data_IF_354937991594
#
_entry.id   IF_354937991594
#
_cell.length_a   1.000
_cell.length_b   1.000
_cell.length_c   1.000
_cell.angle_alpha   90.00
_cell.angle_beta   90.00
_cell.angle_gamma   90.00
#
_symmetry.space_group_name_H-M   'P 1'
#
loop_
_entity.id
_entity.type
_entity.pdbx_description
1 polymer ?
#
# COMPACT_ATOMS: atom_id res chain seq x y z
N UNK A 1 -24.42 -11.79 -22.72
CA UNK A 1 -25.05 -11.32 -21.03
C UNK A 1 -25.83 -10.55 -20.79
N UNK A 2 -26.64 -10.49 -20.16
CA UNK A 2 -27.68 -9.17 -19.16
C UNK A 2 -26.74 -8.47 -18.66
N UNK A 3 -26.68 -6.81 -18.67
CA UNK A 3 -25.77 -6.32 -17.30
C UNK A 3 -26.08 -6.35 -16.36
N UNK A 4 -27.30 -7.01 -15.73
CA UNK A 4 -27.68 -7.37 -14.50
C UNK A 4 -26.20 -8.65 -14.38
N UNK A 5 -26.41 -9.55 -14.86
CA UNK A 5 -25.15 -10.49 -14.50
C UNK A 5 -24.40 -9.76 -14.61
N UNK A 6 -23.65 -9.22 -15.86
CA UNK A 6 -22.13 -8.43 -15.47
C UNK A 6 -21.53 -7.41 -14.67
N UNK A 7 -22.40 -6.92 -14.45
CA UNK A 7 -22.44 -6.14 -12.90
C UNK A 7 -22.42 -7.12 -11.54
N UNK A 8 -23.32 -7.99 -11.57
CA UNK A 8 -23.31 -9.06 -10.52
C UNK A 8 -21.80 -9.41 -10.35
N UNK A 9 -21.15 -10.10 -11.47
CA UNK A 9 -19.71 -10.81 -11.97
C UNK A 9 -19.05 -9.89 -11.19
N UNK A 10 -19.19 -8.88 -11.60
CA UNK A 10 -17.53 -7.43 -11.83
C UNK A 10 -18.04 -7.35 -10.11
N UNK A 11 -18.71 -7.18 -9.43
CA UNK A 11 -18.96 -6.53 -8.01
C UNK A 11 -18.45 -7.49 -7.05
N UNK A 12 -18.54 -9.56 -7.47
CA UNK A 12 -17.74 -10.48 -6.57
C UNK A 12 -16.24 -10.34 -6.74
N UNK A 13 -15.34 -9.53 -8.31
CA UNK A 13 -14.42 -9.71 -8.48
C UNK A 13 -13.95 -8.17 -7.59
N UNK A 14 -14.70 -7.02 -7.85
CA UNK A 14 -14.02 -5.87 -6.71
C UNK A 14 -14.20 -6.08 -5.19
N UNK A 15 -15.04 -6.91 -4.81
CA UNK A 15 -14.83 -7.44 -3.15
C UNK A 15 -13.66 -7.98 -3.23
N UNK A 16 -13.21 -8.75 -3.80
CA UNK A 16 -11.50 -9.19 -3.80
C UNK A 16 -10.48 -8.23 -3.78
N UNK A 17 -10.47 -7.38 -4.89
CA UNK A 17 -10.35 -5.97 -4.94
C UNK A 17 -9.72 -5.30 -3.73
N UNK A 18 -11.09 -4.75 -3.19
CA UNK A 18 -11.37 -4.13 -2.00
C UNK A 18 -10.24 -5.40 -0.33
N UNK A 19 -10.74 -6.43 -0.60
CA UNK A 19 -10.27 -7.60 0.17
C UNK A 19 -8.81 -7.20 0.30
N UNK A 20 -7.57 -7.29 -0.85
CA UNK A 20 -6.61 -7.21 -1.06
C UNK A 20 -5.92 -5.64 -1.08
N UNK A 21 -6.52 -4.90 -1.44
CA UNK A 21 -6.29 -3.24 -1.02
C UNK A 21 -6.39 -3.08 1.02
N UNK A 22 -7.37 -3.39 1.28
CA UNK A 22 -7.83 -3.08 3.01
C UNK A 22 -6.26 -4.20 3.54
N UNK A 23 -6.93 -5.03 3.62
CA UNK A 23 -5.52 -5.94 4.28
C UNK A 23 -4.23 -5.32 3.83
N UNK A 24 -3.43 -4.85 2.56
CA UNK A 24 -1.97 -4.49 2.28
C UNK A 24 -2.27 -3.14 2.98
N UNK A 25 -3.19 -2.44 2.99
CA UNK A 25 -2.95 -1.15 4.18
C UNK A 25 -2.46 -1.34 5.42
N UNK A 26 -3.33 -2.83 5.92
CA UNK A 26 -3.42 -3.13 7.25
C UNK A 26 -2.05 -3.74 7.68
N UNK A 27 -1.39 -4.12 6.84
CA UNK A 27 0.13 -4.71 7.27
C UNK A 27 1.21 -4.00 6.86
N UNK A 28 1.14 -2.89 5.89
CA UNK A 28 1.74 -2.06 5.36
C UNK A 28 2.05 -1.40 6.12
N UNK A 29 0.93 -0.31 6.81
CA UNK A 29 1.54 0.40 7.09
C UNK A 29 2.10 0.26 8.62
N UNK A 30 1.88 -0.05 9.54
CA UNK A 30 2.71 -0.86 10.85
C UNK A 30 4.04 -1.41 9.92
N UNK A 31 4.44 -2.37 9.49
CA UNK A 31 5.19 -2.65 8.53
C UNK A 31 6.30 -1.76 8.61
N UNK A 32 5.49 -0.63 7.46
CA UNK A 32 6.50 0.10 6.70
C UNK A 32 6.93 1.50 7.76
N UNK A 33 5.95 1.68 9.08
CA UNK A 33 6.89 2.15 10.70
C UNK A 33 8.28 1.65 11.10
N UNK A 34 8.07 -0.07 10.88
CA UNK A 34 9.22 -0.74 11.44
C UNK A 34 10.29 -0.25 10.50
N UNK A 35 10.26 -0.39 9.25
CA UNK A 35 11.12 -0.05 8.66
C UNK A 35 11.60 1.06 8.27
N UNK A 36 11.02 2.29 8.84
CA UNK A 36 11.39 3.43 8.82
C UNK A 36 12.08 4.18 10.08
N UNK A 37 12.17 3.07 11.01
CA UNK A 37 13.04 3.35 12.05
C UNK A 37 14.18 2.29 12.12
N UNK A 38 13.88 1.36 11.42
CA UNK A 38 15.31 0.41 10.96
C UNK A 38 16.15 0.91 9.96
N UNK A 39 15.59 2.30 8.97
CA UNK A 39 16.50 2.91 7.95
C UNK A 39 16.80 4.14 8.86
N UNK A 40 16.08 4.70 10.13
CA UNK A 40 16.70 5.67 10.41
C UNK A 40 17.80 5.39 11.93
N UNK A 41 17.78 3.66 11.95
CA UNK A 41 18.39 3.65 13.24
C UNK A 41 20.09 4.09 13.58
N UNK A 42 20.49 4.30 14.67
CA UNK A 42 22.20 4.40 14.88
C UNK A 42 23.26 2.98 14.41
N UNK A 43 22.44 2.21 14.61
CA UNK A 43 23.02 0.89 14.30
C UNK A 43 23.35 0.47 12.49
N UNK A 44 24.62 0.53 12.08
CA UNK A 44 24.83 1.29 10.45
C UNK A 44 24.07 -0.21 10.17
N UNK A 45 24.43 -1.83 10.32
CA UNK A 45 23.63 -2.81 9.98
C UNK A 45 22.57 -3.02 9.93
N UNK A 46 21.72 -2.46 10.75
CA UNK A 46 19.99 -2.40 10.25
C UNK A 46 19.69 -1.48 9.57
N UNK A 47 20.65 -0.15 10.15
CA UNK A 47 20.15 0.70 8.50
C UNK A 47 20.48 0.62 6.77
N UNK A 48 21.73 -0.12 6.68
CA UNK A 48 21.70 -0.36 5.65
C UNK A 48 20.99 -1.50 5.05
N UNK A 49 20.68 -2.85 5.92
CA UNK A 49 19.83 -3.52 5.68
C UNK A 49 17.89 -2.78 4.95
N UNK A 50 17.64 -2.02 6.04
CA UNK A 50 16.66 -1.29 6.09
C UNK A 50 16.37 -0.31 4.61
N UNK A 51 17.60 0.36 4.43
CA UNK A 51 18.02 0.89 2.91
C UNK A 51 18.10 -0.08 1.38
N UNK A 52 18.54 -0.90 1.65
CA UNK A 52 19.07 -2.02 0.67
C UNK A 52 17.57 -2.55 0.55
N UNK A 53 16.95 -3.07 1.24
CA UNK A 53 15.09 -3.69 1.08
C UNK A 53 14.08 -2.30 0.57
N UNK A 54 14.21 -1.25 0.97
CA UNK A 54 13.76 -0.30 0.54
C UNK A 54 14.17 0.29 -1.13
N UNK A 55 15.60 0.61 -1.35
CA UNK A 55 15.69 0.41 -2.25
C UNK A 55 15.24 -0.86 -3.61
N UNK A 56 15.34 -2.04 -2.76
CA UNK A 56 14.66 -2.76 -4.20
C UNK A 56 13.26 -3.05 -3.84
N UNK A 57 12.92 -2.82 -3.51
CA UNK A 57 10.83 -3.00 -3.56
C UNK A 57 10.55 -1.40 -4.14
N UNK A 58 11.55 -0.36 -4.42
CA UNK A 58 10.77 1.04 -4.74
C UNK A 58 11.43 1.02 -6.28
N UNK A 59 12.49 0.26 -6.67
CA UNK A 59 13.34 0.07 -7.89
C UNK A 59 13.24 -1.19 -9.07
N UNK A 60 12.46 -1.84 -8.44
CA UNK A 60 11.80 -3.13 -8.95
C UNK A 60 10.03 -3.29 -9.26
N UNK A 61 9.84 -4.20 -10.19
CA UNK A 61 8.29 -4.02 -10.74
C UNK A 61 7.39 -4.74 -9.94
N UNK A 62 6.28 -3.97 -9.42
CA UNK A 62 5.58 -4.85 -8.15
C UNK A 62 5.07 -6.29 -8.52
N UNK A 63 4.82 -6.97 -9.85
CA UNK A 63 4.42 -7.68 -10.73
C UNK A 63 5.42 -8.79 -10.92
N UNK A 64 6.87 -8.48 -10.79
CA UNK A 64 8.06 -8.89 -10.59
C UNK A 64 7.96 -9.62 -8.93
N UNK A 65 7.81 -8.83 -7.84
CA UNK A 65 8.11 -9.53 -6.83
C UNK A 65 6.61 -10.64 -6.11
N UNK A 66 5.64 -10.25 -6.75
CA UNK A 66 4.71 -10.74 -6.50
C UNK A 66 5.10 -12.45 -7.32
N UNK A 67 5.54 -12.56 -8.37
CA UNK A 67 5.96 -13.91 -9.20
C UNK A 67 7.19 -14.50 -8.64
N UNK A 68 8.71 -13.53 -8.15
CA UNK A 68 9.36 -14.28 -6.74
C UNK A 68 8.67 -14.41 -5.40
N UNK A 69 7.60 -13.75 -4.94
CA UNK A 69 6.97 -14.42 -3.69
C UNK A 69 5.99 -15.82 -4.07
N UNK A 70 5.32 -15.88 -5.26
CA UNK A 70 5.08 -17.18 -5.13
C UNK A 70 5.93 -18.06 -5.60
N UNK A 71 6.24 -17.79 -6.43
CA UNK A 71 7.06 -19.27 -6.95
C UNK A 71 8.57 -19.61 -6.37
N UNK A 72 9.14 -18.31 -5.76
CA UNK A 72 10.10 -18.66 -4.77
C UNK A 72 10.66 -19.57 -3.50
N UNK A 73 9.34 -20.31 -3.11
CA UNK A 73 9.25 -21.16 -2.04
C UNK A 73 9.73 -22.30 -2.98
N UNK A 74 9.02 -22.69 -3.93
CA UNK A 74 9.12 -23.61 -4.65
C UNK A 74 10.42 -23.80 -5.52
N UNK A 75 11.34 -22.63 -6.27
CA UNK A 75 12.63 -22.74 -6.51
C UNK A 75 13.73 -23.22 -6.10
N UNK A 76 13.45 -22.49 -4.43
CA UNK A 76 14.68 -22.25 -4.12
C UNK A 76 14.64 -23.64 -2.88
N UNK A 77 13.35 -24.32 -1.92
CA UNK A 77 13.35 -24.99 -1.48
C UNK A 77 12.69 -26.18 -1.43
N UNK A 78 12.15 -26.43 -2.63
CA UNK A 78 11.37 -27.43 -3.17
C UNK A 78 10.07 -27.47 -2.97
N UNK A 79 9.34 -26.79 -2.35
CA UNK A 79 8.09 -26.97 -1.53
C UNK A 79 7.35 -25.87 -2.39
N UNK A 80 5.61 -27.82 -2.06
CA UNK A 80 4.96 -27.48 -3.00
C UNK A 80 3.99 -26.14 -2.73
N UNK A 81 3.69 -25.70 -3.76
CA UNK A 81 2.66 -24.90 -4.05
C UNK A 81 1.47 -24.83 -4.39
N UNK A 82 0.72 -24.74 -3.24
CA UNK A 82 -1.02 -24.91 -3.49
C UNK A 82 -1.90 -24.17 -4.09
N UNK A 83 -2.78 -24.39 -4.69
CA UNK A 83 -3.72 -22.97 -5.41
C UNK A 83 -3.98 -21.92 -4.73
N UNK A 84 -4.25 -22.53 -3.53
CA UNK A 84 -4.65 -21.74 -1.89
C UNK A 84 -4.17 -20.41 -1.63
N UNK A 85 -2.55 -20.73 -1.72
CA UNK A 85 -1.11 -19.78 -1.43
C UNK A 85 -1.24 -18.88 -2.03
N UNK A 86 -2.16 -18.75 -3.65
CA UNK A 86 -1.77 -17.11 -4.26
C UNK A 86 -2.57 -16.22 -4.04
N UNK A 87 -3.32 -16.15 -2.84
CA UNK A 87 -4.08 -14.80 -2.53
C UNK A 87 -2.81 -14.65 -1.54
N UNK A 88 -2.70 -15.88 -0.94
CA UNK A 88 -1.38 -15.34 0.21
C UNK A 88 -0.34 -14.57 0.11
N UNK A 89 0.28 -15.17 -1.23
CA UNK A 89 1.60 -14.58 -1.87
C UNK A 89 1.14 -13.02 -2.38
N UNK A 90 -0.10 -12.94 -2.88
CA UNK A 90 -0.25 -11.19 -3.09
C UNK A 90 -0.26 -11.09 -2.37
N UNK A 91 -1.22 -10.67 -0.94
CA UNK A 91 -1.49 -10.27 0.14
C UNK A 91 0.72 -9.87 0.91
N UNK A 92 1.65 -11.13 0.95
CA UNK A 92 3.13 -10.93 1.11
C UNK A 92 3.35 -9.70 0.10
N UNK A 93 3.22 -9.82 -1.23
CA UNK A 93 4.26 -9.09 -2.15
C UNK A 93 3.65 -7.68 -1.73
N UNK A 94 2.65 -7.54 -2.33
CA UNK A 94 1.78 -5.68 -1.74
C UNK A 94 2.04 -5.45 -0.44
N UNK A 95 1.93 -6.38 0.62
CA UNK A 95 2.40 -5.69 1.89
C UNK A 95 3.93 -5.30 1.83
N UNK A 96 5.04 -6.12 1.93
CA UNK A 96 6.22 -5.71 1.40
C UNK A 96 6.64 -4.76 0.87
N UNK A 97 6.03 -4.64 -0.58
CA UNK A 97 6.09 -3.61 -1.37
C UNK A 97 5.66 -2.19 -1.11
N UNK A 98 4.33 -2.01 -0.44
CA UNK A 98 4.32 -1.23 0.27
C UNK A 98 4.10 -0.58 1.51
N UNK A 99 5.15 -1.29 2.20
CA UNK A 99 5.83 -0.91 3.17
C UNK A 99 7.08 -0.33 3.30
N UNK A 100 7.33 -0.56 1.81
CA UNK A 100 8.63 0.39 1.64
C UNK A 100 8.65 1.66 0.78
N UNK A 101 7.30 2.08 0.78
CA UNK A 101 6.85 2.89 0.25
C UNK A 101 6.71 3.46 1.62
N UNK A 102 5.51 3.56 2.40
CA UNK A 102 5.62 4.44 3.85
C UNK A 102 6.42 4.30 4.50
N UNK A 103 7.78 3.65 4.48
CA UNK A 103 8.56 3.80 5.15
C UNK A 103 9.69 4.93 4.64
N UNK A 104 9.88 5.45 3.20
CA UNK A 104 10.14 6.75 3.14
C UNK A 104 9.11 7.70 3.05
N UNK A 105 7.57 7.64 3.29
CA UNK A 105 7.07 9.00 3.61
C UNK A 105 7.27 9.28 4.85
N UNK A 106 7.65 8.38 5.73
CA UNK A 106 7.71 8.56 7.24
C UNK A 106 8.86 8.89 7.54
N UNK A 107 10.19 8.35 7.46
CA UNK A 107 11.01 8.81 7.31
C UNK A 107 11.16 10.62 6.55
N UNK A 108 10.70 10.46 5.85
CA UNK A 108 11.14 12.01 4.95
C UNK A 108 10.13 13.11 6.05
N UNK A 109 8.56 12.57 6.22
CA UNK A 109 8.05 13.54 7.05
C UNK A 109 8.77 13.42 8.74
N UNK A 110 9.49 13.05 9.39
CA UNK A 110 9.76 13.01 10.70
C UNK A 110 11.29 14.06 10.41
N UNK A 111 12.32 13.49 9.13
CA UNK A 111 13.24 14.55 8.75
C UNK A 111 13.05 15.82 8.31
N UNK A 112 11.55 16.39 7.66
CA UNK A 112 11.40 17.45 7.80
C UNK A 112 10.52 18.39 8.68
N UNK A 113 10.82 17.64 10.25
CA UNK A 113 10.41 19.15 10.93
C UNK A 113 11.89 19.20 11.31
N UNK A 114 11.91 21.12 11.84
CA UNK A 114 12.82 21.13 12.12
C UNK A 114 13.52 21.18 13.31
N UNK A 115 14.71 21.49 13.59
CA UNK A 115 15.71 20.97 14.48
C UNK A 115 15.02 22.05 16.01
N UNK A 116 14.72 23.45 15.55
CA UNK A 116 14.18 24.14 16.11
C UNK A 116 12.70 23.48 16.86
N UNK A 117 11.77 22.86 16.51
CA UNK A 117 11.24 21.91 17.71
C UNK A 117 11.37 21.51 18.56
N UNK A 118 12.63 20.63 18.72
CA UNK A 118 13.51 19.83 19.55
C UNK A 118 13.89 20.31 20.45
N UNK A 119 14.88 21.48 19.82
CA UNK A 119 15.44 22.82 20.53
C UNK A 119 14.44 23.39 21.81
N UNK A 120 13.30 23.98 21.24
CA UNK A 120 12.38 24.25 21.62
C UNK A 120 11.86 23.59 22.85
N UNK A 121 11.57 22.43 22.68
CA UNK A 121 10.99 21.36 23.57
C UNK A 121 12.14 21.10 25.01
N UNK A 122 13.22 20.80 24.69
CA UNK A 122 14.85 20.60 25.52
C UNK A 122 14.97 21.51 26.46
N UNK A 123 14.01 23.16 25.85
CA UNK A 123 14.69 24.18 27.04
C UNK A 123 13.51 24.28 27.56
N UNK A 124 12.10 23.52 27.66
CA UNK A 124 10.88 23.76 28.70
C UNK A 124 10.69 22.62 28.99
N UNK A 125 11.84 21.86 29.15
CA UNK A 125 12.05 20.88 29.95
C UNK A 125 11.53 19.35 29.10
N UNK A 126 10.62 19.35 28.41
CA UNK A 126 9.82 17.76 27.27
C UNK A 126 11.35 16.80 27.47
N UNK A 127 11.09 15.34 27.96
CA UNK A 127 11.68 14.21 27.64
C UNK A 127 11.76 13.74 26.17
N UNK A 128 12.76 13.16 25.51
CA UNK A 128 12.94 12.67 24.18
C UNK A 128 11.29 12.41 23.72
N UNK A 129 10.54 11.23 24.47
CA UNK A 129 9.41 11.04 24.31
C UNK A 129 8.02 11.82 24.28
N UNK A 130 8.17 12.37 24.98
CA UNK A 130 7.57 13.53 25.21
C UNK A 130 7.37 14.58 24.09
N UNK A 131 8.63 15.12 23.58
CA UNK A 131 9.17 16.03 22.48
C UNK A 131 8.36 15.08 21.05
N UNK A 132 8.37 13.68 21.11
CA UNK A 132 8.32 12.43 19.70
C UNK A 132 6.84 12.88 19.59
N UNK A 133 6.16 12.35 21.12
CA UNK A 133 4.72 12.26 20.80
C UNK A 133 3.50 13.48 21.04
N UNK A 134 3.84 14.46 21.57
CA UNK A 134 3.13 15.75 21.96
C UNK A 134 3.36 17.20 20.95
N UNK A 135 4.63 16.64 20.35
CA UNK A 135 5.27 17.89 19.43
C UNK A 135 5.46 17.65 17.70
N UNK A 136 6.16 16.97 17.31
CA UNK A 136 7.00 15.73 16.09
C UNK A 136 6.10 15.14 15.51
N UNK A 137 5.15 13.85 16.50
CA UNK A 137 4.69 12.83 15.75
C UNK A 137 2.88 14.02 15.25
N UNK A 138 2.14 14.74 15.80
CA UNK A 138 1.20 15.58 15.21
C UNK A 138 1.67 16.56 13.93
N UNK A 139 3.13 17.01 13.94
CA UNK A 139 3.29 17.44 12.95
C UNK A 139 3.65 16.75 12.14
N UNK A 140 4.40 15.56 12.30
CA UNK A 140 4.16 14.64 11.16
C UNK A 140 3.50 14.18 10.40
N UNK A 141 2.23 13.73 11.12
CA UNK A 141 1.19 13.16 10.48
C UNK A 141 0.60 14.21 9.48
N UNK A 142 0.28 15.50 9.84
CA UNK A 142 -0.11 16.32 8.94
C UNK A 142 0.58 16.21 7.65
N UNK A 143 2.48 16.54 8.17
CA UNK A 143 3.15 16.18 6.93
C UNK A 143 3.04 15.24 5.61
N UNK A 144 3.21 14.36 6.36
CA UNK A 144 3.21 13.10 5.47
C UNK A 144 1.73 12.92 4.65
N UNK A 145 0.24 13.30 5.14
CA UNK A 145 -1.20 12.81 5.13
C UNK A 145 -0.74 12.77 3.33
N UNK A 146 -1.01 13.73 2.58
CA UNK A 146 -0.66 14.00 1.27
C UNK A 146 0.00 12.61 0.13
N UNK A 147 1.37 12.62 0.79
CA UNK A 147 1.91 11.48 0.33
C UNK A 147 1.28 10.11 0.76
N UNK A 148 0.81 9.84 2.00
CA UNK A 148 0.04 8.61 2.40
C UNK A 148 -1.46 8.64 1.77
N UNK A 149 -1.94 9.44 1.41
CA UNK A 149 -3.21 9.92 0.36
C UNK A 149 -2.84 9.49 -1.42
N UNK A 150 -1.73 9.76 -1.83
CA UNK A 150 -1.22 9.35 -2.68
C UNK A 150 -1.44 7.65 -2.97
N UNK A 151 -0.09 7.34 -2.26
CA UNK A 151 -0.12 5.93 -2.14
C UNK A 151 -1.10 5.10 -2.15
N UNK A 152 -1.83 5.42 -0.76
CA UNK A 152 -3.52 4.58 -1.08
C UNK A 152 -4.20 4.80 -2.40
N UNK A 153 -4.44 6.19 -3.09
CA UNK A 153 -5.14 6.18 -4.32
C UNK A 153 -4.32 5.26 -5.55
N UNK A 154 -3.01 4.86 -5.46
CA UNK A 154 -2.45 4.32 -6.40
C UNK A 154 -2.60 2.61 -5.94
N UNK A 155 -3.02 2.41 -4.39
CA UNK A 155 -3.11 1.31 -4.49
C UNK A 155 -4.24 0.29 -4.94
N UNK A 156 -5.40 0.99 -5.07
CA UNK A 156 -6.72 0.91 -5.54
C UNK A 156 -6.50 0.20 -7.27
N UNK A 157 -5.79 0.66 -7.90
CA UNK A 157 -5.13 0.81 -9.07
C UNK A 157 -4.12 -0.82 -8.85
N UNK A 158 -3.79 -0.53 -8.05
CA UNK A 158 -2.26 -1.66 -8.51
C UNK A 158 -3.13 -3.10 -7.91
N UNK A 159 -4.30 -3.26 -7.13
CA UNK A 159 -4.34 -4.38 -6.40
C UNK A 159 -4.97 -5.27 -7.82
N UNK A 160 -5.10 -4.63 -9.28
CA UNK A 160 -5.26 -5.36 -10.90
C UNK A 160 -4.21 -6.01 -11.16
N UNK A 161 -2.65 -5.76 -10.26
CA UNK A 161 -1.67 -6.52 -10.88
C UNK A 161 -1.76 -7.96 -9.84
N UNK A 162 -2.57 -8.78 -9.30
CA UNK A 162 -2.81 -9.25 -8.56
C UNK A 162 -3.09 -10.69 -9.49
N UNK A 163 -3.31 -9.99 -10.96
CA UNK A 163 -3.76 -10.91 -11.96
C UNK A 163 -2.78 -11.81 -12.61
N UNK A 164 -1.28 -11.76 -12.10
CA UNK A 164 -0.23 -11.86 -12.83
C UNK A 164 0.14 -13.40 -11.68
N UNK A 165 -0.67 -13.88 -10.39
CA UNK A 165 -0.85 -14.98 -9.81
C UNK A 165 -2.12 -15.76 -10.14
N UNK A 166 -3.53 -15.17 -11.14
CA UNK A 166 -4.27 -15.53 -11.32
C UNK A 166 -5.49 -15.91 -10.15
N UNK A 167 -5.12 -14.66 -9.03
CA UNK A 167 -6.40 -14.18 -8.59
C UNK A 167 -7.17 -13.75 -9.41
N UNK A 168 -8.67 -13.77 -9.50
CA UNK A 168 -9.96 -13.69 -9.78
C UNK A 168 -10.68 -12.58 -9.34
N UNK A 169 -9.62 -11.26 -8.91
CA UNK A 169 -9.91 -9.92 -9.03
C UNK A 169 -10.84 -9.24 -9.87
N UNK A 170 -10.99 -8.13 -9.79
CA UNK A 170 -12.28 -7.29 -10.90
C UNK A 170 -11.56 -7.26 -12.19
N UNK A 171 -9.94 -6.87 -12.00
CA UNK A 171 -9.70 -7.22 -13.61
C UNK A 171 -9.43 -8.14 -14.50
N UNK A 172 -9.44 -9.57 -13.50
CA UNK A 172 -9.29 -10.89 -14.35
C UNK A 172 -10.23 -11.17 -14.47
N UNK A 173 -11.27 -10.57 -13.55
CA UNK A 173 -12.70 -11.22 -13.92
C UNK A 173 -13.08 -10.38 -15.34
N UNK A 174 -13.29 -9.18 -15.21
CA UNK A 174 -13.66 -8.29 -16.60
C UNK A 174 -12.45 -8.81 -18.33
N UNK A 175 -11.33 -9.72 -17.64
CA UNK A 175 -10.65 -10.31 -18.39
C UNK A 175 -11.11 -11.40 -19.39
N UNK A 176 -11.91 -12.14 -18.01
CA UNK A 176 -12.70 -13.27 -18.59
C UNK A 176 -13.57 -13.08 -19.47
N UNK A 177 -14.81 -12.38 -18.63
CA UNK A 177 -15.77 -11.85 -19.31
C UNK A 177 -15.31 -11.30 -20.93
N UNK A 178 -14.91 -10.64 -21.01
CA UNK A 178 -14.62 -9.85 -22.55
C UNK A 178 -13.98 -11.00 -23.42
N UNK A 179 -13.20 -11.58 -22.93
CA UNK A 179 -12.48 -13.09 -23.86
C UNK A 179 -13.89 -14.12 -24.22
N UNK A 180 -14.82 -14.64 -23.25
CA UNK A 180 -15.59 -15.06 -23.93
C UNK A 180 -16.62 -14.54 -24.79
N UNK A 181 -17.12 -13.47 -24.13
CA UNK A 181 -17.95 -12.70 -24.56
C UNK A 181 -17.33 -12.17 -26.19
N UNK A 182 -16.09 -11.70 -26.52
CA UNK A 182 -15.57 -11.21 -27.42
C UNK A 182 -16.23 -9.71 -27.72
N UNK A 183 -15.85 -9.39 -26.50
CA UNK A 183 -16.65 -7.74 -26.28
C UNK A 183 -15.87 -7.00 -25.40
N UNK A 184 -15.76 -5.36 -25.17
CA UNK A 184 -14.77 -4.19 -24.62
C UNK A 184 -15.65 -4.16 -23.44
N UNK A 185 -16.83 -4.30 -23.61
CA UNK A 185 -18.25 -3.84 -22.48
C UNK A 185 -17.58 -3.83 -20.76
N UNK A 186 -16.82 -5.41 -21.07
CA UNK A 186 -16.34 -5.75 -19.71
C UNK A 186 -15.35 -5.32 -19.11
N UNK A 187 -14.45 -4.60 -19.97
CA UNK A 187 -13.53 -3.64 -19.30
C UNK A 187 -13.41 -2.33 -19.43
N UNK A 188 -14.69 -1.94 -19.55
CA UNK A 188 -15.11 -0.65 -19.92
C UNK A 188 -16.24 -0.35 -18.62
N UNK A 189 -16.69 -1.55 -17.87
CA UNK A 189 -17.53 -1.54 -16.89
C UNK A 189 -16.28 -1.76 -15.50
N UNK A 190 -15.49 -2.60 -15.63
CA UNK A 190 -14.61 -2.50 -14.64
C UNK A 190 -13.69 -1.07 -14.41
N UNK A 191 -13.51 -0.03 -15.68
CA UNK A 191 -12.52 0.82 -15.32
C UNK A 191 -13.71 1.84 -14.98
N UNK A 192 -15.14 1.86 -14.19
CA UNK A 192 -16.20 2.64 -14.12
C UNK A 192 -16.14 2.05 -12.57
N UNK A 193 -16.09 1.13 -12.08
CA UNK A 193 -16.26 0.53 -11.12
C UNK A 193 -14.74 0.88 -10.03
N UNK A 194 -13.38 0.78 -10.88
CA UNK A 194 -12.42 1.43 -10.07
C UNK A 194 -12.15 2.91 -10.05
N UNK A 195 -12.67 3.44 -11.04
CA UNK A 195 -13.12 5.02 -11.01
C UNK A 195 -13.87 5.40 -10.17
N UNK A 196 -15.10 4.28 -9.48
CA UNK A 196 -15.93 4.68 -8.41
C UNK A 196 -15.13 4.68 -7.53
N UNK A 197 -14.99 3.36 -7.20
CA UNK A 197 -14.12 2.76 -5.73
C UNK A 197 -13.10 3.76 -5.78
N UNK A 198 -11.67 3.96 -6.18
CA UNK A 198 -11.27 5.51 -6.03
C UNK A 198 -11.48 6.60 -5.67
N UNK A 199 -12.65 7.08 -6.12
CA UNK A 199 -13.29 8.15 -6.25
C UNK A 199 -13.69 7.84 -4.48
N UNK A 200 -14.63 7.38 -4.05
CA UNK A 200 -14.57 7.40 -2.80
C UNK A 200 -13.79 6.98 -1.72
N UNK A 201 -12.53 6.14 -1.92
CA UNK A 201 -11.29 6.15 -1.12
C UNK A 201 -10.49 8.03 -0.92
N UNK A 202 -10.32 8.35 -2.45
CA UNK A 202 -10.05 9.90 -2.54
C UNK A 202 -11.13 11.15 -1.78
N UNK A 203 -12.37 10.57 -1.85
CA UNK A 203 -13.05 11.71 -0.61
C UNK A 203 -13.05 11.08 0.88
N UNK A 204 -12.55 9.74 1.11
CA UNK A 204 -12.33 9.44 2.57
C UNK A 204 -11.11 9.90 3.07
N UNK A 205 -10.02 10.30 2.08
CA UNK A 205 -8.50 10.31 2.15
C UNK A 205 -8.87 11.98 2.36
N UNK A 206 -9.71 12.69 1.39
CA UNK A 206 -9.57 14.09 1.86
C UNK A 206 -10.38 14.98 3.00
N UNK A 207 -11.11 14.23 3.51
CA UNK A 207 -11.96 14.48 4.96
C UNK A 207 -10.93 14.16 6.17
N UNK A 208 -10.34 13.35 5.65
CA UNK A 208 -9.23 12.92 6.75
C UNK A 208 -8.24 14.00 6.66
N UNK A 209 -7.68 14.36 5.77
CA UNK A 209 -6.80 15.60 5.32
C UNK A 209 -7.69 16.79 6.05
N UNK A 210 -8.77 17.12 6.34
CA UNK A 210 -9.31 18.37 6.10
C UNK A 210 -9.42 18.81 8.04
N UNK A 211 -9.54 16.85 8.45
CA UNK A 211 -9.63 17.17 9.80
C UNK A 211 -8.74 17.36 10.68
N UNK A 212 -7.41 17.24 9.65
CA UNK A 212 -5.90 17.07 10.80
C UNK A 212 -5.41 18.59 10.19
N UNK A 213 -6.21 19.42 9.24
CA UNK A 213 -6.09 20.90 8.93
C UNK A 213 -6.21 21.77 9.67
N UNK A 214 -6.27 21.29 10.89
CA UNK A 214 -6.63 22.87 11.76
C UNK A 214 -5.80 23.85 12.31
N UNK A 215 -4.78 23.83 12.07
CA UNK A 215 -3.36 24.51 12.00
C UNK A 215 -2.65 25.20 11.03
N UNK A 216 -3.21 26.78 10.57
CA UNK A 216 -2.79 27.07 9.68
C UNK A 216 -1.24 27.55 9.72
#
# INVERSE_FOLDING_TARGET
MEIGTLIRELGGGMWISAEIFILTLLFSLPLGLVVAFGRMSKIAPVRWISKLYISIMRRTPLMLQLMVVYFGPYYLFGMRISTGYRMTAVLIGFAINYAAYFAEIYRGGIEAIPVGQYEAAKVLGYSKGQTFFRIVFPQVCKHILPAVTNEIITLVKDTSLAFVLAVTEMFTMAKQIAAAQTSMVPYIAAGIFYYVFNLLVAMIMEKIEEKLNYYH
#
